data_IF_457465675666
#
_entry.id   IF_457465675666
#
_cell.length_a   1.000
_cell.length_b   1.000
_cell.length_c   1.000
_cell.angle_alpha   90.00
_cell.angle_beta   90.00
_cell.angle_gamma   90.00
#
_symmetry.space_group_name_H-M   'P 1'
#
loop_
_entity.id
_entity.type
_entity.pdbx_description
1 polymer ?
#
# COMPACT_ATOMS: atom_id res chain seq x y z
N UNK A 1 -43.42 -18.45 -29.73
CA UNK A 1 -42.18 -18.99 -29.80
C UNK A 1 -41.24 -18.16 -29.47
N UNK A 2 -41.28 -17.35 -30.66
CA UNK A 2 -39.83 -16.32 -31.40
C UNK A 2 -39.66 -15.31 -29.69
N UNK A 3 -40.47 -14.80 -29.66
CA UNK A 3 -40.40 -13.54 -28.35
C UNK A 3 -39.70 -14.38 -27.03
N UNK A 4 -40.11 -15.60 -26.93
CA UNK A 4 -39.80 -16.02 -25.46
C UNK A 4 -38.28 -16.56 -25.72
N UNK A 5 -37.85 -17.22 -26.89
CA UNK A 5 -36.39 -17.36 -26.84
C UNK A 5 -35.74 -15.82 -26.92
N UNK A 6 -36.25 -14.72 -27.72
CA UNK A 6 -35.42 -13.75 -27.64
C UNK A 6 -35.31 -13.00 -25.72
N UNK A 7 -36.15 -12.94 -25.27
CA UNK A 7 -36.06 -12.90 -23.79
C UNK A 7 -35.34 -13.14 -23.00
N UNK A 8 -35.31 -14.90 -22.83
CA UNK A 8 -34.12 -15.81 -22.30
C UNK A 8 -32.68 -15.86 -22.72
N UNK A 9 -32.40 -15.42 -24.04
CA UNK A 9 -31.09 -15.01 -24.54
C UNK A 9 -30.75 -13.57 -23.98
N UNK A 10 -31.81 -12.66 -23.94
CA UNK A 10 -30.91 -11.11 -23.33
C UNK A 10 -30.85 -11.69 -21.46
N UNK A 11 -31.23 -12.51 -21.48
CA UNK A 11 -31.57 -12.67 -19.50
C UNK A 11 -30.50 -13.27 -20.00
N UNK A 12 -29.75 -14.33 -20.45
CA UNK A 12 -28.74 -15.15 -20.51
C UNK A 12 -26.86 -14.14 -21.14
N UNK A 13 -27.29 -13.41 -21.56
CA UNK A 13 -26.28 -12.37 -22.09
C UNK A 13 -26.05 -11.49 -20.73
N UNK A 14 -27.09 -10.75 -19.89
CA UNK A 14 -27.55 -10.24 -18.87
C UNK A 14 -26.44 -10.96 -17.77
N UNK A 15 -26.59 -12.12 -17.32
CA UNK A 15 -26.01 -12.73 -16.30
C UNK A 15 -24.74 -13.20 -17.27
N UNK A 16 -24.06 -13.18 -18.41
CA UNK A 16 -22.78 -13.24 -18.88
C UNK A 16 -21.94 -12.13 -18.33
N UNK A 17 -22.78 -11.06 -18.96
CA UNK A 17 -22.29 -9.85 -18.49
C UNK A 17 -22.00 -9.37 -16.66
N UNK A 18 -22.76 -9.95 -15.93
CA UNK A 18 -23.04 -9.58 -14.38
C UNK A 18 -21.47 -10.61 -13.97
N UNK A 19 -21.42 -11.72 -14.40
CA UNK A 19 -20.41 -12.82 -14.11
C UNK A 19 -18.96 -12.14 -14.30
N UNK A 20 -19.18 -11.35 -15.92
CA UNK A 20 -17.81 -11.31 -16.47
C UNK A 20 -17.21 -10.04 -15.77
N UNK A 21 -18.52 -8.50 -14.76
CA UNK A 21 -18.29 -7.55 -14.17
C UNK A 21 -17.43 -8.09 -12.67
N UNK A 22 -17.92 -9.15 -12.59
CA UNK A 22 -17.74 -9.66 -10.85
C UNK A 22 -16.63 -10.25 -10.99
N UNK A 23 -15.87 -11.09 -11.78
CA UNK A 23 -14.88 -11.75 -12.32
C UNK A 23 -13.67 -10.45 -12.39
N UNK A 24 -13.50 -9.88 -12.79
CA UNK A 24 -12.82 -8.22 -13.24
C UNK A 24 -12.84 -7.41 -11.95
N UNK A 25 -14.16 -6.97 -11.70
CA UNK A 25 -13.83 -6.09 -10.06
C UNK A 25 -13.89 -6.96 -9.31
N UNK A 26 -13.68 -8.16 -8.85
CA UNK A 26 -12.62 -9.10 -8.11
C UNK A 26 -11.30 -9.04 -8.36
N UNK A 27 -10.21 -9.09 -9.71
CA UNK A 27 -9.60 -9.28 -9.86
C UNK A 27 -8.92 -8.19 -9.42
N UNK A 28 -9.52 -7.00 -9.58
CA UNK A 28 -9.18 -5.55 -9.63
C UNK A 28 -8.65 -5.08 -8.35
N UNK A 29 -10.01 -5.31 -7.47
CA UNK A 29 -10.35 -4.70 -6.20
C UNK A 29 -9.89 -5.48 -4.96
N UNK A 30 -9.93 -6.73 -5.56
CA UNK A 30 -9.69 -8.05 -3.95
C UNK A 30 -8.26 -8.46 -3.66
N UNK A 31 -8.45 -8.63 -2.37
CA UNK A 31 -7.54 -8.83 -1.76
C UNK A 31 -6.44 -9.73 -2.58
N UNK A 32 -4.90 -8.78 -2.77
CA UNK A 32 -4.06 -9.47 -2.74
C UNK A 32 -2.94 -10.32 -1.81
N UNK A 33 -3.69 -11.24 -1.01
CA UNK A 33 -2.82 -11.90 0.21
C UNK A 33 -1.65 -12.59 -0.87
N UNK A 34 0.10 -12.35 -0.79
CA UNK A 34 0.74 -13.21 -0.94
C UNK A 34 0.63 -14.28 -0.39
N UNK A 35 0.58 -15.21 -1.48
CA UNK A 35 0.67 -16.53 -0.80
C UNK A 35 1.98 -16.86 0.14
N UNK A 36 1.90 -17.56 1.49
CA UNK A 36 2.78 -17.63 2.14
C UNK A 36 4.13 -18.48 1.54
N UNK A 37 5.29 -17.80 1.36
CA UNK A 37 6.11 -18.65 0.71
C UNK A 37 6.67 -19.48 -0.85
N UNK A 38 5.46 -19.39 -1.73
CA UNK A 38 5.73 -20.13 -3.05
C UNK A 38 5.74 -19.61 -4.25
N UNK A 39 5.94 -17.82 -4.23
CA UNK A 39 6.60 -17.20 -5.37
C UNK A 39 7.87 -16.91 -4.50
N UNK A 40 8.79 -17.74 -4.67
CA UNK A 40 10.31 -16.84 -5.01
C UNK A 40 10.39 -15.67 -5.35
N UNK A 41 10.48 -14.37 -5.03
CA UNK A 41 10.91 -13.06 -5.66
C UNK A 41 11.36 -13.62 -6.44
N UNK A 42 11.19 -12.85 -7.67
CA UNK A 42 11.50 -12.72 -8.40
C UNK A 42 13.39 -12.32 -8.54
N UNK A 43 14.52 -13.41 -8.98
CA UNK A 43 15.18 -13.52 -8.67
C UNK A 43 16.11 -12.31 -8.44
N UNK A 44 15.39 -11.24 -9.17
CA UNK A 44 16.11 -9.86 -9.19
C UNK A 44 15.75 -8.50 -7.98
N UNK A 45 14.51 -9.31 -7.42
CA UNK A 45 13.97 -8.43 -6.11
C UNK A 45 14.99 -9.29 -4.90
N UNK A 46 15.03 -10.53 -5.09
CA UNK A 46 15.68 -11.36 -4.23
C UNK A 46 16.93 -10.73 -3.67
N UNK A 47 18.09 -10.91 -5.13
CA UNK A 47 19.40 -10.38 -5.24
C UNK A 47 19.14 -9.15 -4.99
N UNK A 48 18.22 -8.01 -5.03
CA UNK A 48 18.38 -6.76 -4.38
C UNK A 48 18.62 -6.55 -3.12
N UNK A 49 16.87 -7.15 -2.39
CA UNK A 49 17.19 -6.84 -1.02
C UNK A 49 18.50 -7.54 -0.39
N UNK A 50 19.37 -8.55 -0.97
CA UNK A 50 19.97 -9.53 -0.69
C UNK A 50 21.67 -8.23 -0.62
N UNK A 51 21.63 -7.60 -1.70
CA UNK A 51 22.57 -7.02 -1.75
C UNK A 51 22.28 -5.33 -1.01
N UNK A 52 21.18 -5.25 -0.54
CA UNK A 52 21.06 -4.26 0.68
C UNK A 52 21.15 -4.70 1.97
N UNK A 53 21.90 -5.48 2.37
CA UNK A 53 21.18 -6.17 3.47
C UNK A 53 20.20 -5.83 4.16
N UNK A 54 19.22 -5.67 3.90
CA UNK A 54 18.03 -5.70 4.26
C UNK A 54 17.30 -6.66 5.52
N UNK A 55 17.58 -8.34 5.08
CA UNK A 55 17.42 -8.74 5.68
C UNK A 55 18.20 -9.21 7.47
N UNK A 56 19.15 -8.23 7.10
CA UNK A 56 19.86 -8.05 8.50
C UNK A 56 19.68 -6.80 9.34
N UNK A 57 18.51 -5.92 8.80
CA UNK A 57 17.85 -5.07 9.54
C UNK A 57 17.14 -5.42 10.80
N UNK A 58 17.17 -5.32 11.92
CA UNK A 58 16.06 -4.98 13.01
C UNK A 58 15.04 -4.43 12.86
N UNK A 59 13.96 -5.85 12.77
CA UNK A 59 12.22 -5.05 12.22
C UNK A 59 12.08 -5.12 13.59
N UNK A 60 11.04 -3.94 14.16
CA UNK A 60 9.89 -4.36 15.19
C UNK A 60 9.02 -4.07 14.35
N UNK A 61 7.93 -5.11 14.79
CA UNK A 61 6.80 -5.28 14.23
C UNK A 61 5.50 -4.45 14.99
N UNK A 62 5.00 -3.25 13.94
CA UNK A 62 3.98 -2.93 14.84
C UNK A 62 2.59 -2.92 13.63
N UNK A 63 1.53 -3.23 14.54
CA UNK A 63 -0.05 -3.30 14.56
C UNK A 63 -0.50 -2.25 14.80
N UNK A 64 -1.71 -1.65 13.73
CA UNK A 64 -2.56 -0.82 14.03
C UNK A 64 -3.70 -1.16 13.97
N UNK A 65 -4.43 -1.57 15.06
CA UNK A 65 -6.24 -1.43 14.91
C UNK A 65 -6.85 -0.43 14.33
N UNK A 66 -7.39 -0.78 13.64
CA UNK A 66 -8.40 0.69 12.69
C UNK A 66 -10.06 0.59 13.18
N UNK A 67 -10.14 -0.72 13.28
CA UNK A 67 -11.79 -1.10 13.82
C UNK A 67 -11.70 -2.98 14.51
N UNK A 68 -12.69 -2.97 14.21
CA UNK A 68 -12.93 -4.91 15.47
C UNK A 68 -12.07 -5.86 13.86
N UNK A 69 -12.68 -5.43 12.91
CA UNK A 69 -12.06 -6.20 11.94
C UNK A 69 -11.01 -6.48 10.65
N UNK A 70 -10.15 -4.75 11.15
CA UNK A 70 -9.05 -4.23 10.18
C UNK A 70 -7.90 -4.02 11.49
N UNK A 71 -6.64 -4.95 11.26
CA UNK A 71 -5.67 -4.28 11.60
C UNK A 71 -4.61 -4.66 10.23
N UNK A 72 -3.86 -3.32 10.65
CA UNK A 72 -2.79 -3.06 9.76
C UNK A 72 -1.30 -3.20 10.30
N UNK A 73 -0.50 -3.74 9.49
CA UNK A 73 0.62 -4.26 9.91
C UNK A 73 1.50 -3.43 9.35
N UNK A 74 2.94 -3.09 10.12
CA UNK A 74 4.29 -2.66 9.42
C UNK A 74 5.43 -3.23 9.97
N UNK A 75 6.58 -3.04 9.29
CA UNK A 75 7.52 -3.41 9.91
C UNK A 75 8.61 -1.81 10.15
N UNK A 76 8.92 -1.52 11.49
CA UNK A 76 9.55 -0.66 11.89
C UNK A 76 10.84 -1.08 12.45
N UNK A 77 12.42 0.12 11.44
CA UNK A 77 13.66 0.17 11.40
C UNK A 77 13.84 1.41 12.42
N UNK A 78 14.36 1.20 13.52
CA UNK A 78 14.66 2.35 14.91
C UNK A 78 16.18 2.37 14.15
N UNK A 79 16.41 4.17 13.92
CA UNK A 79 17.50 4.24 13.80
C UNK A 79 18.16 5.23 15.08
N UNK A 80 17.04 5.44 16.16
CA UNK A 80 17.21 6.58 17.56
C UNK A 80 17.23 8.21 16.71
N UNK A 81 16.52 8.03 15.76
CA UNK A 81 16.60 9.57 15.04
C UNK A 81 15.18 10.36 15.73
N UNK A 82 15.00 11.59 15.25
CA UNK A 82 14.22 12.51 15.41
C UNK A 82 13.07 12.52 13.77
N UNK A 83 13.73 11.92 13.09
CA UNK A 83 13.74 11.64 11.45
C UNK A 83 12.96 10.35 11.48
N UNK A 84 11.68 10.13 10.73
CA UNK A 84 10.94 9.17 10.26
C UNK A 84 10.22 9.32 8.98
N UNK A 85 11.00 8.25 8.25
CA UNK A 85 9.96 8.40 6.98
C UNK A 85 9.01 7.22 7.10
N UNK A 86 8.19 7.30 6.14
CA UNK A 86 6.83 6.59 6.09
C UNK A 86 7.45 5.99 4.13
N UNK A 87 7.06 4.75 4.18
CA UNK A 87 7.02 4.21 3.15
C UNK A 87 6.15 3.48 2.20
N UNK A 88 5.30 3.93 1.23
CA UNK A 88 4.22 3.32 0.94
C UNK A 88 4.65 2.54 -0.38
N UNK A 89 4.22 1.44 -0.60
CA UNK A 89 4.58 0.78 -2.00
C UNK A 89 3.43 0.83 -2.50
N UNK A 90 3.67 -0.41 -3.74
CA UNK A 90 3.20 -0.08 -4.86
C UNK A 90 1.60 -1.33 -4.62
N UNK A 91 0.86 -1.38 -6.01
CA UNK A 91 -0.47 -2.39 -5.77
C UNK A 91 0.20 -3.71 -6.28
N UNK A 92 -0.19 -4.63 -5.58
CA UNK A 92 0.18 -6.20 -5.48
C UNK A 92 1.89 -6.35 -4.69
N UNK A 93 2.23 -5.78 -3.82
CA UNK A 93 3.38 -5.94 -3.21
C UNK A 93 3.17 -5.66 -1.84
N UNK A 94 4.25 -5.43 -0.82
CA UNK A 94 4.13 -5.59 0.35
C UNK A 94 5.02 -4.65 1.30
N UNK A 95 5.23 -3.57 2.51
CA UNK A 95 6.03 -3.00 2.78
C UNK A 95 7.41 -3.55 2.57
N UNK A 96 7.98 -4.66 2.46
CA UNK A 96 9.47 -4.81 2.03
C UNK A 96 9.99 -4.98 0.88
N UNK A 97 8.72 -4.31 0.15
CA UNK A 97 9.76 -4.37 -1.70
C UNK A 97 9.73 -2.86 -1.78
N UNK A 98 9.84 -2.26 -0.44
CA UNK A 98 10.33 -0.90 -0.38
C UNK A 98 11.84 -0.94 0.46
N UNK A 99 12.30 -1.99 0.23
CA UNK A 99 13.73 -2.16 1.12
C UNK A 99 14.39 -0.98 0.38
N UNK A 100 14.90 -0.73 -0.77
CA UNK A 100 15.75 -0.24 -1.33
C UNK A 100 16.13 1.41 -1.06
N UNK A 101 14.43 2.09 -0.82
CA UNK A 101 14.59 3.16 -0.46
C UNK A 101 14.55 3.39 1.01
N UNK A 102 14.23 1.97 2.19
CA UNK A 102 14.34 1.78 3.79
C UNK A 102 15.55 1.89 4.04
N UNK A 103 16.51 1.58 2.78
CA UNK A 103 18.13 1.08 3.37
C UNK A 103 18.30 3.00 3.22
N UNK A 104 18.05 3.57 1.95
CA UNK A 104 18.29 5.00 1.31
C UNK A 104 18.59 5.85 2.56
N UNK A 105 17.15 5.64 3.41
CA UNK A 105 16.64 6.40 4.28
C UNK A 105 17.17 5.97 5.61
N UNK A 106 17.10 4.62 5.84
CA UNK A 106 18.07 4.34 7.39
C UNK A 106 20.00 4.89 7.14
N UNK A 107 20.14 4.74 6.16
CA UNK A 107 21.46 5.35 5.85
C UNK A 107 21.89 6.81 5.93
N UNK A 108 20.55 7.68 5.81
CA UNK A 108 20.31 9.39 5.85
C UNK A 108 20.23 9.26 7.26
N UNK A 109 20.22 8.51 8.17
CA UNK A 109 19.91 8.75 9.61
C UNK A 109 18.13 9.00 9.62
N UNK A 110 17.39 8.16 8.99
CA UNK A 110 15.83 8.27 9.59
C UNK A 110 15.78 6.77 10.32
N UNK A 111 14.76 7.17 10.87
CA UNK A 111 13.96 5.64 11.11
C UNK A 111 13.08 5.56 9.79
N UNK A 112 12.55 3.95 10.08
CA UNK A 112 12.15 3.93 9.10
C UNK A 112 10.56 2.74 9.02
N UNK A 113 9.97 3.62 8.69
CA UNK A 113 8.33 2.66 8.75
C UNK A 113 7.94 2.11 7.42
N UNK A 114 7.59 0.96 7.46
CA UNK A 114 7.18 -0.39 5.98
C UNK A 114 5.71 -0.24 6.47
N UNK A 115 4.32 0.57 6.08
CA UNK A 115 3.30 -0.58 6.32
C UNK A 115 3.16 -1.29 5.17
N UNK A 116 2.28 -2.24 5.11
CA UNK A 116 1.65 -3.16 4.80
C UNK A 116 0.09 -2.13 4.48
N UNK A 117 -0.27 -2.26 3.22
CA UNK A 117 -1.56 -1.39 2.97
C UNK A 117 -2.45 -2.33 3.01
N UNK A 118 -3.75 -1.65 3.52
CA UNK A 118 -5.09 -2.63 3.33
C UNK A 118 -5.36 -3.88 2.30
N UNK A 119 -5.72 -4.83 2.37
CA UNK A 119 -5.66 -5.85 1.82
C UNK A 119 -3.96 -6.23 1.04
N UNK A 120 -3.28 -5.83 1.65
CA UNK A 120 -1.90 -6.35 0.89
C UNK A 120 -0.88 -6.78 2.26
N UNK A 121 0.23 -7.79 1.95
CA UNK A 121 0.54 -8.23 2.66
C UNK A 121 0.33 -9.02 4.09
N UNK A 122 0.72 -8.72 5.13
CA UNK A 122 0.16 -9.10 6.50
C UNK A 122 -0.93 -8.10 7.06
N UNK A 123 -1.56 -7.21 5.93
CA UNK A 123 -3.02 -6.44 6.54
C UNK A 123 -3.55 -6.61 6.07
N UNK A 124 -5.11 -6.72 7.34
CA UNK A 124 -6.44 -7.13 6.87
C UNK A 124 -7.34 -6.04 6.50
N UNK A 125 -8.31 -6.86 5.31
CA UNK A 125 -9.19 -5.88 4.32
C UNK A 125 -9.55 -6.63 3.13
N UNK A 126 -10.51 -6.64 2.79
CA UNK A 126 -10.99 -7.21 1.53
C UNK A 126 -10.41 -6.44 0.12
N UNK A 127 -11.01 -5.49 0.05
CA UNK A 127 -10.97 -4.49 -1.23
C UNK A 127 -9.21 -3.86 -0.92
N UNK A 128 -8.82 -3.30 -1.84
CA UNK A 128 -8.30 -2.43 -1.99
C UNK A 128 -8.46 -1.24 -2.39
N UNK A 129 -8.51 0.02 -1.79
CA UNK A 129 -8.66 1.36 -1.91
C UNK A 129 -8.35 2.18 -2.95
N UNK A 130 -7.06 1.57 -3.69
CA UNK A 130 -6.24 2.58 -4.66
C UNK A 130 -5.34 3.83 -3.99
N UNK A 131 -5.47 3.87 -2.61
CA UNK A 131 -4.99 4.92 -1.71
C UNK A 131 -6.29 5.97 -1.40
N UNK A 132 -7.75 5.60 -1.91
CA UNK A 132 -8.61 6.53 -0.99
C UNK A 132 -9.26 6.27 0.16
N UNK A 133 -9.05 4.85 0.40
CA UNK A 133 -9.38 4.36 1.88
C UNK A 133 -7.73 4.64 2.96
N UNK A 134 -7.05 4.10 2.15
CA UNK A 134 -5.45 3.76 2.67
C UNK A 134 -5.01 5.57 3.01
N UNK A 135 -5.55 6.35 2.65
CA UNK A 135 -4.83 7.85 3.03
C UNK A 135 -5.26 7.85 4.43
N UNK A 136 -6.44 7.19 4.93
CA UNK A 136 -6.80 7.93 6.32
C UNK A 136 -5.93 6.77 7.34
N UNK A 137 -5.53 5.25 6.32
CA UNK A 137 -4.92 4.56 7.34
C UNK A 137 -3.01 4.99 7.55
N UNK A 138 -2.76 6.32 6.56
CA UNK A 138 -1.58 6.95 6.58
C UNK A 138 -1.47 7.68 7.81
N UNK A 139 -2.76 8.76 7.53
CA UNK A 139 -2.61 9.44 8.62
C UNK A 139 -2.60 8.83 10.40
N UNK A 140 -3.20 7.57 10.11
CA UNK A 140 -3.20 7.11 11.55
C UNK A 140 -1.38 6.40 11.91
N UNK A 141 -0.83 5.98 11.08
CA UNK A 141 0.55 5.56 11.06
C UNK A 141 1.42 6.41 10.91
N UNK A 142 1.03 7.70 11.23
CA UNK A 142 1.69 9.21 10.98
C UNK A 142 1.15 9.34 12.23
N UNK A 143 0.11 9.58 12.85
CA UNK A 143 0.03 9.50 14.58
C UNK A 143 0.67 8.88 15.62
N UNK A 144 0.78 7.37 15.09
CA UNK A 144 1.24 6.21 15.76
C UNK A 144 2.88 6.79 15.95
N UNK A 145 3.57 7.29 15.16
CA UNK A 145 5.30 7.60 14.50
C UNK A 145 5.28 8.66 15.83
N UNK A 146 4.34 9.39 14.91
CA UNK A 146 4.56 10.75 16.29
C UNK A 146 4.50 10.29 18.01
N UNK A 147 3.47 9.31 18.14
CA UNK A 147 3.68 8.55 19.56
C UNK A 147 4.90 8.07 20.37
N UNK A 148 5.50 7.38 19.07
CA UNK A 148 6.51 6.92 19.56
C UNK A 148 7.90 7.58 19.76
N UNK A 149 7.81 7.96 18.64
CA UNK A 149 9.24 9.28 18.19
C UNK A 149 9.29 10.83 19.25
N UNK A 150 8.00 11.19 19.76
CA UNK A 150 8.15 12.10 20.29
C UNK A 150 7.54 13.47 19.31
N UNK A 151 7.18 14.35 20.10
CA UNK A 151 6.57 15.71 19.39
C UNK A 151 7.77 16.64 18.46
N UNK A 152 8.66 16.15 18.90
CA UNK A 152 9.88 17.22 18.11
C UNK A 152 10.22 16.40 16.03
N UNK A 153 9.37 14.77 16.63
CA UNK A 153 9.87 14.20 15.71
C UNK A 153 9.37 15.21 13.34
N UNK A 154 10.45 14.98 12.70
CA UNK A 154 10.15 15.04 11.17
C UNK A 154 9.84 14.05 10.48
N UNK A 155 8.63 13.72 10.36
CA UNK A 155 8.14 12.94 9.25
C UNK A 155 8.02 13.29 7.83
N UNK A 156 8.14 12.41 6.74
CA UNK A 156 8.56 12.06 5.58
C UNK A 156 7.79 11.06 5.03
N UNK A 157 7.05 11.51 4.11
CA UNK A 157 6.55 10.70 3.45
C UNK A 157 6.27 10.03 2.07
N UNK A 158 6.80 8.71 1.58
CA UNK A 158 7.49 8.68 0.31
C UNK A 158 6.48 7.28 0.16
N UNK A 159 5.92 7.33 -1.60
CA UNK A 159 5.49 6.17 -2.05
C UNK A 159 5.36 6.18 -3.38
N UNK A 160 5.43 5.04 -3.96
CA UNK A 160 5.76 4.31 -5.37
C UNK A 160 4.21 3.67 -5.67
N UNK A 161 4.19 4.07 -7.24
CA UNK A 161 3.19 3.82 -8.22
C UNK A 161 1.53 4.20 -7.14
N UNK A 162 1.04 3.38 -6.74
CA UNK A 162 -0.07 3.10 -5.88
C UNK A 162 0.27 3.79 -4.49
N UNK A 163 1.01 3.29 -3.99
CA UNK A 163 1.95 4.26 -2.69
C UNK A 163 1.95 5.47 -3.01
N UNK A 164 2.44 6.15 -4.01
CA UNK A 164 2.54 7.69 -4.62
C UNK A 164 1.39 8.57 -4.61
N UNK A 165 0.22 7.65 -5.33
CA UNK A 165 -0.99 8.03 -5.13
C UNK A 165 -1.32 8.49 -3.88
N UNK A 166 -1.32 7.62 -3.33
CA UNK A 166 -1.52 7.73 -1.56
C UNK A 166 -1.21 8.71 -1.33
N UNK A 167 0.27 9.04 -1.00
CA UNK A 167 0.86 10.07 -0.69
C UNK A 167 0.49 11.08 -1.22
N UNK A 168 0.18 11.37 -2.31
CA UNK A 168 -0.51 12.66 -2.62
C UNK A 168 -1.95 12.70 -1.99
N UNK A 169 -2.70 11.43 -1.97
CA UNK A 169 -4.34 12.17 -0.98
C UNK A 169 -3.99 12.60 0.21
N UNK A 170 -3.22 11.67 0.75
CA UNK A 170 -2.59 12.04 2.28
C UNK A 170 -2.21 13.92 2.43
N UNK A 171 -1.16 14.50 1.26
CA UNK A 171 -0.78 15.50 1.47
C UNK A 171 -2.21 16.47 1.26
N UNK A 172 -3.48 16.51 1.16
CA UNK A 172 -4.35 17.07 0.70
C UNK A 172 -4.95 17.04 2.17
N UNK A 173 -4.79 16.34 3.31
CA UNK A 173 -5.57 16.03 4.48
C UNK A 173 -5.17 16.94 5.36
N UNK A 174 -5.76 17.16 6.29
CA UNK A 174 -5.32 18.25 7.82
C UNK A 174 -4.10 17.07 8.23
N UNK A 175 -3.11 17.76 8.40
CA UNK A 175 -1.88 17.15 8.80
C UNK A 175 -1.31 17.61 10.27
N UNK A 176 -0.60 16.53 11.07
CA UNK A 176 0.44 17.32 11.88
C UNK A 176 1.58 18.05 11.44
N UNK A 177 1.65 19.21 12.08
CA UNK A 177 2.92 19.83 11.95
C UNK A 177 4.35 19.42 11.91
N UNK A 178 4.54 18.02 12.38
CA UNK A 178 5.40 17.05 12.44
C UNK A 178 5.44 16.60 10.33
N UNK A 179 4.35 16.42 9.81
CA UNK A 179 4.83 16.26 8.46
C UNK A 179 5.66 17.25 7.74
N UNK A 180 6.55 16.96 7.44
CA UNK A 180 7.50 17.83 6.34
C UNK A 180 7.57 18.11 5.19
N UNK A 181 7.65 16.49 4.35
CA UNK A 181 7.73 16.44 3.25
C UNK A 181 6.73 15.42 2.58
N UNK A 182 6.24 15.45 1.41
CA UNK A 182 5.98 14.46 0.71
C UNK A 182 6.79 13.74 -0.88
N UNK A 183 7.34 12.74 -0.78
CA UNK A 183 7.98 12.43 -2.37
C UNK A 183 7.14 11.53 -2.96
N UNK A 184 6.36 11.58 -4.13
CA UNK A 184 6.00 10.65 -5.04
C UNK A 184 6.37 10.17 -5.75
N UNK A 185 6.98 8.94 -6.30
CA UNK A 185 7.56 8.08 -7.50
C UNK A 185 6.47 7.50 -8.41
N UNK A 186 5.98 7.60 -9.53
CA UNK A 186 5.03 7.50 -10.54
C UNK A 186 3.87 6.96 -10.24
N UNK A 187 3.22 7.88 -9.40
CA UNK A 187 1.55 7.84 -9.09
C UNK A 187 1.02 8.21 -9.78
N UNK A 188 -0.23 7.71 -9.57
CA UNK A 188 -1.44 8.32 -11.11
C UNK A 188 -2.51 9.70 -9.89
N UNK A 189 -2.79 10.11 -10.99
CA UNK A 189 -3.90 11.83 -10.58
C UNK A 189 -5.00 10.86 -10.37
N UNK A 190 -5.41 9.40 -10.86
CA UNK A 190 -6.80 9.35 -11.00
C UNK A 190 -6.78 7.38 -11.67
N UNK A 191 -7.64 7.04 -10.58
CA UNK A 191 -7.82 5.56 -11.37
C UNK A 191 -8.04 5.08 -12.93
N UNK A 192 -9.32 6.07 -12.90
CA UNK A 192 -9.21 6.03 -14.01
C UNK A 192 -8.51 5.95 -15.48
N UNK A 193 -7.44 7.31 -15.53
CA UNK A 193 -6.23 7.25 -16.25
C UNK A 193 -5.33 6.10 -16.12
N UNK A 194 -4.89 5.58 -15.13
CA UNK A 194 -4.79 4.29 -14.02
C UNK A 194 -5.08 2.97 -15.50
N UNK A 195 -6.22 2.78 -15.93
CA UNK A 195 -6.74 1.42 -16.40
C UNK A 195 -7.33 2.10 -17.54
N UNK A 196 -7.64 3.13 -18.34
CA UNK A 196 -8.09 3.35 -20.11
C UNK A 196 -6.95 4.12 -20.46
N UNK A 197 -5.60 4.86 -19.81
CA UNK A 197 -4.72 5.40 -20.41
C UNK A 197 -3.23 5.29 -19.61
N UNK A 198 -3.24 3.90 -19.73
CA UNK A 198 -1.82 3.48 -19.65
C UNK A 198 -0.94 4.36 -20.44
N UNK A 199 0.26 5.08 -19.59
CA UNK A 199 1.19 5.76 -20.14
C UNK A 199 2.35 5.02 -20.63
#
# INVERSE_FOLDING_TARGET
MKKKIILSSLTLAGLRWLAISDYFFKYAMTTYKKKPESKELSGRDALYRDKLGFKEFEKQEWILRVDSNISLYANYLDNHSKKTTILLHGFMSDGDSMAGFAKMFYDLGYNVLLPDARAHGRSSGEYIGYGWVEKDDILRWIKKAIGYTGDDTQIVVMGQSMGGATAMMVSGLKLPKQVKAFIEDCGYSSIANRFFNPA
#
